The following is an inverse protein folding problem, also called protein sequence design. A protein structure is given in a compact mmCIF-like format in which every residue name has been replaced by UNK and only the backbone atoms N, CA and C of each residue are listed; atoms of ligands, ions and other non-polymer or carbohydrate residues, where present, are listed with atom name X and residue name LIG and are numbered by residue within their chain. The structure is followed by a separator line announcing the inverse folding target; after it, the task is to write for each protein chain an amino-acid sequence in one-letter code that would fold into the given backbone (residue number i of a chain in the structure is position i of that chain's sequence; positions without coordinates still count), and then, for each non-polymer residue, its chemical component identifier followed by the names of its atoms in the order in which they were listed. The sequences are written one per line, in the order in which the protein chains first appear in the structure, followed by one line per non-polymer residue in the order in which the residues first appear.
data_IF_487460726205
#
_entry.id   IF_487460726205
#
_cell.length_a   1.000
_cell.length_b   1.000
_cell.length_c   1.000
_cell.angle_alpha   90.00
_cell.angle_beta   90.00
_cell.angle_gamma   90.00
#
_symmetry.space_group_name_H-M   'P 1'
#
loop_
_entity.id
_entity.type
_entity.pdbx_description
1 polymer ?
#
# COMPACT_ATOMS: atom_id res chain seq x y z
N UNK A 1 -7.40 -23.42 24.45
CA UNK A 1 -6.82 -23.26 23.00
C UNK A 1 -8.32 -22.73 22.15
N UNK A 2 -8.63 -21.51 21.74
CA UNK A 2 -9.69 -21.11 20.62
C UNK A 2 -9.09 -19.55 20.33
N UNK A 3 -9.52 -18.33 21.16
CA UNK A 3 -9.51 -17.21 20.87
C UNK A 3 -8.21 -16.75 19.73
N UNK A 4 -6.57 -17.33 19.83
CA UNK A 4 -5.92 -16.47 19.72
C UNK A 4 -5.29 -17.41 18.25
N UNK A 5 -5.93 -18.10 17.41
CA UNK A 5 -5.97 -18.67 16.20
C UNK A 5 -6.67 -17.94 15.27
N UNK A 6 -8.04 -17.54 15.70
CA UNK A 6 -9.03 -16.37 14.81
C UNK A 6 -8.01 -14.90 15.09
N UNK A 7 -7.48 -14.77 16.07
CA UNK A 7 -6.62 -13.18 15.64
C UNK A 7 -5.08 -13.25 15.00
N UNK A 8 -4.51 -14.64 14.81
CA UNK A 8 -3.65 -14.62 13.99
C UNK A 8 -4.15 -15.00 12.28
N UNK A 9 -4.96 -15.65 12.13
CA UNK A 9 -5.76 -15.63 10.83
C UNK A 9 -6.28 -14.39 10.43
N UNK A 10 -6.59 -13.91 11.25
CA UNK A 10 -7.42 -12.04 10.67
C UNK A 10 -6.58 -11.06 10.53
N UNK A 11 -4.84 -11.73 10.97
CA UNK A 11 -3.74 -11.00 10.58
C UNK A 11 -3.07 -11.16 9.34
N UNK A 12 -3.03 -12.60 9.35
CA UNK A 12 -2.78 -13.19 7.87
C UNK A 12 -3.67 -12.59 6.39
N UNK A 13 -5.12 -12.80 6.87
CA UNK A 13 -5.87 -12.17 5.65
C UNK A 13 -5.95 -11.12 5.34
N UNK A 14 -5.35 -9.62 6.49
CA UNK A 14 -5.45 -8.16 6.47
C UNK A 14 -4.32 -8.13 5.56
N UNK A 15 -3.38 -9.11 5.59
CA UNK A 15 -1.74 -8.84 5.28
C UNK A 15 -2.08 -9.22 3.65
N UNK A 16 -2.40 -10.50 3.40
CA UNK A 16 -2.94 -10.93 2.25
C UNK A 16 -4.00 -10.56 0.94
N UNK A 17 -4.63 -9.72 1.51
CA UNK A 17 -5.74 -8.81 1.22
C UNK A 17 -5.08 -7.28 0.95
N UNK A 18 -4.34 -6.76 1.33
CA UNK A 18 -3.51 -5.53 1.12
C UNK A 18 -2.44 -6.13 -0.14
N UNK A 19 -1.44 -6.92 -0.08
CA UNK A 19 -1.01 -7.20 -0.55
C UNK A 19 -1.39 -7.77 -2.61
N UNK A 20 -2.64 -8.30 -2.29
CA UNK A 20 -3.52 -8.79 -3.51
C UNK A 20 -4.05 -7.32 -3.91
N UNK A 21 -4.87 -6.48 -3.27
CA UNK A 21 -4.65 -4.85 -3.45
C UNK A 21 -3.75 -4.32 -4.28
N UNK A 22 -2.85 -4.56 -3.61
CA UNK A 22 -1.58 -3.77 -4.31
C UNK A 22 -1.28 -4.53 -5.69
N UNK A 23 -1.18 -5.71 -5.62
CA UNK A 23 -0.92 -6.66 -7.12
C UNK A 23 -2.42 -6.30 -8.20
N UNK A 24 -2.96 -5.71 -7.70
CA UNK A 24 -4.34 -5.43 -8.89
C UNK A 24 -3.72 -3.38 -9.36
N UNK A 25 -3.64 -3.12 -7.83
CA UNK A 25 -3.61 -1.62 -7.88
C UNK A 25 -2.62 -1.48 -9.32
N UNK A 26 -1.21 -1.99 -9.36
CA UNK A 26 -0.51 -1.72 -9.74
C UNK A 26 -0.76 -2.27 -11.37
N UNK A 27 -0.28 -3.78 -11.48
CA UNK A 27 -0.27 -4.05 -12.90
C UNK A 27 -1.38 -4.40 -13.91
N UNK A 28 -2.37 -3.93 -13.41
CA UNK A 28 -3.77 -4.00 -13.29
C UNK A 28 -4.75 -3.24 -13.62
N UNK A 29 -4.96 -2.11 -12.39
CA UNK A 29 -5.63 -0.75 -12.41
C UNK A 29 -4.70 0.21 -13.52
N UNK A 30 -3.81 0.45 -13.52
CA UNK A 30 -2.98 1.62 -13.65
C UNK A 30 -2.70 1.27 -15.13
N UNK A 31 -2.75 0.55 -16.01
CA UNK A 31 -2.71 0.35 -17.30
C UNK A 31 -3.99 0.72 -17.76
N UNK A 32 -4.86 0.22 -17.33
CA UNK A 32 -6.41 -0.34 -17.93
C UNK A 32 -6.90 1.45 -17.21
N UNK A 33 -6.56 2.60 -16.72
CA UNK A 33 -6.76 3.68 -16.62
C UNK A 33 -5.97 4.81 -17.53
N UNK A 34 -4.63 4.04 -17.63
CA UNK A 34 -3.89 5.10 -18.69
C UNK A 34 -3.85 4.68 -20.07
N UNK A 35 -4.16 3.42 -20.30
CA UNK A 35 -4.73 3.33 -21.93
C UNK A 35 -5.95 3.30 -22.16
N UNK A 36 -6.59 4.11 -21.28
CA UNK A 36 -8.33 3.83 -21.43
C UNK A 36 -8.28 4.81 -23.08
N UNK A 37 -7.69 5.17 -23.35
CA UNK A 37 -8.21 5.62 -25.27
C UNK A 37 -8.28 4.14 -25.47
N UNK A 38 -7.82 3.27 -25.53
CA UNK A 38 -8.12 1.95 -26.32
C UNK A 38 -9.50 1.56 -26.30
N UNK A 39 -9.89 1.49 -24.81
CA UNK A 39 -10.59 1.08 -24.29
C UNK A 39 -12.41 1.75 -24.60
N UNK A 40 -12.10 3.16 -24.72
CA UNK A 40 -13.08 4.03 -24.75
C UNK A 40 -13.42 4.37 -26.31
N UNK A 41 -14.88 4.37 -26.36
CA UNK A 41 -15.65 4.45 -27.71
C UNK A 41 -16.18 6.07 -27.35
N UNK A 42 -16.03 7.11 -27.96
CA UNK A 42 -16.42 8.27 -28.37
C UNK A 42 -16.09 9.50 -27.33
N UNK A 43 -14.96 9.15 -26.29
CA UNK A 43 -14.58 10.13 -25.62
C UNK A 43 -12.90 9.76 -25.54
N UNK A 44 -11.90 10.80 -25.60
CA UNK A 44 -10.75 10.75 -25.18
C UNK A 44 -10.47 11.16 -24.07
N UNK A 45 -9.82 10.43 -23.24
CA UNK A 45 -9.02 10.94 -21.79
C UNK A 45 -7.32 10.85 -21.79
N UNK A 46 -7.12 12.05 -21.82
CA UNK A 46 -5.95 12.86 -21.63
C UNK A 46 -5.17 12.22 -20.90
N UNK A 47 -3.89 12.05 -20.65
CA UNK A 47 -3.00 11.28 -19.50
C UNK A 47 -3.09 12.00 -18.39
N UNK A 48 -3.27 13.34 -18.33
CA UNK A 48 -3.38 14.20 -17.24
C UNK A 48 -4.81 13.95 -16.28
N UNK A 49 -5.92 13.65 -16.99
CA UNK A 49 -7.34 13.01 -16.45
C UNK A 49 -7.62 11.73 -16.15
N UNK A 50 -6.84 10.64 -16.89
CA UNK A 50 -6.22 9.42 -16.72
C UNK A 50 -5.30 9.69 -15.03
N UNK A 51 -4.31 10.61 -14.91
CA UNK A 51 -3.65 10.65 -13.24
C UNK A 51 -4.62 11.06 -12.63
N UNK A 52 -5.79 12.30 -12.96
CA UNK A 52 -6.52 11.96 -11.67
C UNK A 52 -7.92 11.05 -11.32
N UNK A 53 -7.89 10.31 -11.96
CA UNK A 53 -8.58 8.95 -11.84
C UNK A 53 -7.87 8.27 -11.27
N UNK A 54 -6.45 8.01 -11.12
CA UNK A 54 -5.37 7.13 -10.73
C UNK A 54 -5.27 8.08 -9.46
N UNK A 55 -5.06 8.87 -9.06
CA UNK A 55 -5.10 9.90 -7.74
C UNK A 55 -5.98 9.59 -7.30
N UNK A 56 -7.32 9.49 -7.31
CA UNK A 56 -8.40 9.56 -6.63
C UNK A 56 -8.58 7.87 -5.83
N UNK A 57 -8.45 6.58 -6.93
CA UNK A 57 -7.97 5.47 -6.62
C UNK A 57 -7.26 5.31 -5.50
N UNK A 58 -6.16 5.95 -5.65
CA UNK A 58 -5.03 5.86 -4.40
C UNK A 58 -5.21 6.47 -3.30
N UNK A 59 -5.85 7.53 -3.16
CA UNK A 59 -6.51 8.63 -2.22
C UNK A 59 -7.35 7.47 -1.71
N UNK A 60 -8.45 6.84 -1.85
CA UNK A 60 -9.33 6.10 -1.47
C UNK A 60 -8.97 4.88 -0.59
N UNK A 61 -7.47 4.35 -1.36
CA UNK A 61 -6.85 3.05 -0.80
C UNK A 61 -6.31 3.36 0.71
N UNK A 62 -5.86 4.40 0.15
CA UNK A 62 -5.30 5.25 1.66
C UNK A 62 -5.91 5.04 2.39
N UNK A 63 -7.27 4.80 2.56
CA UNK A 63 -7.78 4.67 4.27
C UNK A 63 -7.45 3.26 4.75
N UNK A 64 -7.69 2.26 3.71
CA UNK A 64 -7.37 1.01 3.95
C UNK A 64 -5.84 0.98 4.41
N UNK A 65 -5.21 1.67 3.98
CA UNK A 65 -3.87 1.21 3.88
C UNK A 65 -3.30 1.86 5.73
N UNK A 66 -4.26 2.98 6.01
CA UNK A 66 -4.12 3.65 7.41
C UNK A 66 -4.36 2.48 8.27
N UNK A 67 -6.15 1.57 7.89
CA UNK A 67 -5.89 0.62 8.57
C UNK A 67 -5.33 0.01 9.26
N UNK A 68 -4.79 -0.89 7.75
CA UNK A 68 -3.46 -1.47 7.46
C UNK A 68 -2.28 -1.40 8.83
N UNK A 69 -1.96 -0.37 8.96
CA UNK A 69 -0.74 0.09 9.97
C UNK A 69 -0.93 -0.23 10.93
N UNK A 70 -1.78 0.77 11.34
CA UNK A 70 -2.67 0.43 12.68
C UNK A 70 -3.02 -1.13 13.12
N UNK A 71 -3.64 -2.09 12.51
CA UNK A 71 -3.68 -3.04 12.89
C UNK A 71 -2.23 -4.00 12.76
N UNK A 72 -1.45 -3.58 12.19
CA UNK A 72 0.08 -4.14 12.25
C UNK A 72 0.25 -3.65 13.01
N UNK A 73 0.79 -2.36 14.01
CA UNK A 73 1.09 -1.88 15.02
C UNK A 73 0.56 -2.73 16.29
N UNK A 74 -1.08 -2.95 16.18
CA UNK A 74 -1.39 -3.16 17.67
C UNK A 74 -0.90 -4.54 17.85
N UNK A 75 -0.99 -5.93 16.54
CA UNK A 75 -0.93 -7.27 16.78
C UNK A 75 0.78 -6.89 16.70
N UNK A 76 1.58 -6.40 16.28
CA UNK A 76 3.07 -6.48 16.79
C UNK A 76 3.38 -5.95 18.35
N UNK A 77 2.80 -5.01 18.71
CA UNK A 77 2.70 -4.70 20.07
C UNK A 77 2.30 -5.53 21.23
N UNK A 78 1.15 -6.12 20.23
CA UNK A 78 0.70 -7.38 21.67
C UNK A 78 1.60 -8.76 21.62
N UNK A 79 2.07 -8.83 20.42
CA UNK A 79 2.91 -10.12 20.82
C UNK A 79 4.44 -9.30 21.16
N UNK A 80 4.86 -8.49 20.94
CA UNK A 80 6.48 -8.02 21.66
C UNK A 80 6.04 -7.69 23.29
N UNK A 81 4.69 -7.78 23.37
CA UNK A 81 4.54 -7.79 25.05
C UNK A 81 4.31 -9.34 25.34
N UNK A 82 3.74 -9.95 24.75
CA UNK A 82 4.25 -11.19 25.00
C UNK A 82 5.57 -12.39 24.99
N UNK A 83 6.49 -11.86 24.38
CA UNK A 83 7.56 -12.09 24.52
C UNK A 83 8.15 -13.18 23.50
N UNK A 84 7.67 -12.76 22.31
CA UNK A 84 7.62 -13.64 20.95
C UNK A 84 8.35 -12.40 19.92
N UNK A 85 9.79 -12.21 20.68
CA UNK A 85 10.36 -11.29 20.03
C UNK A 85 11.22 -11.63 18.43
N UNK A 86 10.93 -11.86 17.16
CA UNK A 86 11.52 -11.87 16.42
C UNK A 86 12.15 -10.47 15.43
N UNK A 87 13.30 -10.68 15.61
CA UNK A 87 13.97 -9.26 15.05
C UNK A 87 13.65 -9.42 13.47
N UNK A 88 13.17 -10.34 12.32
CA UNK A 88 12.91 -10.44 11.17
C UNK A 88 11.47 -9.73 11.30
N UNK A 89 10.37 -10.11 11.39
CA UNK A 89 9.30 -9.95 11.80
C UNK A 89 8.91 -8.50 12.26
N UNK A 90 9.73 -7.81 13.54
CA UNK A 90 9.80 -6.42 13.90
C UNK A 90 10.21 -5.29 12.84
N UNK A 91 11.08 -6.19 12.34
CA UNK A 91 12.12 -5.16 10.84
C UNK A 91 11.15 -5.18 9.69
N UNK A 92 10.39 -6.03 9.54
CA UNK A 92 9.72 -6.08 8.46
C UNK A 92 8.13 -5.07 8.59
N UNK A 93 7.97 -5.58 9.89
CA UNK A 93 6.28 -5.28 10.27
C UNK A 93 6.78 -3.13 10.53
N UNK A 94 8.05 -3.33 11.18
CA UNK A 94 7.86 -1.44 11.01
C UNK A 94 8.59 -0.98 9.38
N UNK A 95 8.54 -1.84 8.64
CA UNK A 95 8.99 -0.96 7.20
C UNK A 95 7.23 -0.78 6.44
N UNK A 96 6.59 -1.76 6.64
CA UNK A 96 5.08 -1.94 6.70
C UNK A 96 4.22 -0.81 7.02
N UNK A 97 4.60 -0.18 8.57
CA UNK A 97 4.00 0.47 8.64
C UNK A 97 4.15 1.66 8.41
N UNK A 98 5.88 2.12 8.26
CA UNK A 98 6.92 3.23 7.63
C UNK A 98 6.16 3.25 6.41
N UNK A 99 6.01 2.32 5.45
CA UNK A 99 5.93 2.59 4.18
C UNK A 99 4.59 3.36 4.01
N UNK A 100 3.46 2.24 4.82
CA UNK A 100 1.66 2.49 5.15
C UNK A 100 1.14 4.03 5.32
N UNK A 101 2.60 4.59 6.13
CA UNK A 101 1.94 5.99 6.72
C UNK A 101 2.89 7.04 5.65
N UNK A 102 3.73 6.44 4.65
CA UNK A 102 4.49 7.25 3.93
C UNK A 102 3.43 7.87 2.50
N UNK A 103 3.00 6.48 2.15
CA UNK A 103 2.24 6.22 1.24
C UNK A 103 0.76 7.17 1.33
N UNK A 104 0.53 6.94 2.25
CA UNK A 104 -1.16 7.39 2.52
C UNK A 104 -1.38 8.77 3.47
N UNK A 105 -0.08 9.77 3.80
CA UNK A 105 0.31 10.66 4.64
C UNK A 105 0.81 11.62 3.72
N UNK A 106 1.84 11.51 3.05
CA UNK A 106 3.18 12.17 2.50
C UNK A 106 2.76 11.79 0.72
N UNK A 107 2.51 10.85 0.01
CA UNK A 107 2.58 10.65 -0.85
C UNK A 107 1.27 11.04 -2.13
N UNK A 108 0.22 10.52 -1.39
CA UNK A 108 -0.79 10.11 -2.07
C UNK A 108 -1.84 11.83 -1.94
N UNK A 109 -1.57 12.34 -0.84
CA UNK A 109 -2.20 13.94 -0.24
C UNK A 109 -1.08 14.75 -1.52
N UNK A 110 0.20 14.87 -1.42
CA UNK A 110 1.20 15.92 -2.53
C UNK A 110 0.68 15.43 -3.65
N UNK A 111 0.81 14.13 -4.41
CA UNK A 111 0.18 14.12 -6.11
C UNK A 111 -0.92 14.47 -6.51
N UNK A 112 -1.85 14.15 -5.01
CA UNK A 112 -3.47 15.05 -5.39
C UNK A 112 -3.42 16.64 -5.40
N UNK A 113 -2.39 17.11 -4.70
CA UNK A 113 -2.09 18.73 -4.55
C UNK A 113 -1.65 19.61 -5.62
N UNK A 114 -0.44 18.36 -6.19
CA UNK A 114 -0.14 18.84 -7.33
C UNK A 114 -0.85 18.61 -8.67
N UNK A 115 -1.74 17.54 -8.71
CA UNK A 115 -2.90 17.54 -9.44
C UNK A 115 -3.30 18.67 -9.82
N UNK A 116 -4.04 19.11 -8.17
CA UNK A 116 -4.84 20.13 -8.54
C UNK A 116 -4.55 21.76 -8.70
N UNK A 117 -2.95 22.03 -8.67
CA UNK A 117 -2.43 22.76 -9.15
C UNK A 117 -2.59 23.17 -10.68
N UNK A 118 -2.99 22.21 -11.59
CA UNK A 118 -2.75 21.99 -13.05
C UNK A 118 -1.85 21.13 -13.79
N UNK A 119 -1.48 21.41 -15.00
CA UNK A 119 -0.60 20.36 -16.16
C UNK A 119 0.62 20.98 -15.55
N UNK A 120 1.07 21.92 -15.67
CA UNK A 120 1.91 22.64 -15.65
C UNK A 120 2.78 21.52 -14.08
N UNK A 121 2.24 21.99 -12.58
CA UNK A 121 2.78 21.57 -11.86
C UNK A 121 2.88 19.94 -12.04
N UNK A 122 2.36 18.92 -12.98
CA UNK A 122 2.09 17.54 -13.40
C UNK A 122 3.58 17.47 -14.12
N UNK A 123 3.94 18.37 -14.92
CA UNK A 123 5.14 18.41 -15.68
C UNK A 123 6.15 18.66 -15.32
N UNK A 124 6.24 19.21 -13.85
CA UNK A 124 7.52 19.33 -13.14
C UNK A 124 8.66 18.23 -12.46
N UNK A 125 9.66 18.16 -12.88
CA UNK A 125 10.65 17.63 -12.10
C UNK A 125 10.60 16.90 -10.68
N UNK A 126 9.72 17.49 -9.65
CA UNK A 126 9.23 17.62 -8.51
C UNK A 126 8.18 16.38 -8.34
N UNK A 127 7.21 16.69 -9.06
CA UNK A 127 6.15 15.82 -9.34
C UNK A 127 6.64 14.39 -9.71
N UNK A 128 7.67 14.39 -10.86
CA UNK A 128 7.92 13.50 -11.45
C UNK A 128 8.86 12.59 -10.40
N UNK A 129 9.55 12.82 -9.44
CA UNK A 129 10.26 12.80 -8.60
C UNK A 129 9.20 12.07 -7.28
N UNK A 130 8.45 12.62 -6.86
CA UNK A 130 7.22 12.42 -5.94
C UNK A 130 6.80 11.03 -6.52
N UNK A 131 6.50 10.85 -7.69
CA UNK A 131 4.92 9.99 -8.12
C UNK A 131 6.22 8.50 -8.58
N UNK A 132 7.11 8.90 -8.79
CA UNK A 132 8.68 7.70 -8.69
C UNK A 132 8.54 7.03 -7.74
N UNK A 133 9.03 8.26 -6.79
CA UNK A 133 9.14 7.48 -5.02
C UNK A 133 7.56 7.34 -4.07
N UNK A 134 6.43 7.31 -4.88
CA UNK A 134 5.42 6.53 -4.32
C UNK A 134 5.33 5.31 -4.99
N UNK A 135 5.90 4.98 -6.55
CA UNK A 135 5.97 3.54 -6.64
C UNK A 135 6.80 3.11 -5.87
N UNK A 136 7.86 3.20 -6.32
CA UNK A 136 8.72 2.96 -5.44
C UNK A 136 8.66 2.28 -3.72
N UNK A 137 7.82 3.31 -2.94
CA UNK A 137 7.22 2.75 -1.68
C UNK A 137 6.02 1.45 -2.12
N UNK A 138 5.33 1.47 -2.86
CA UNK A 138 4.47 0.84 -2.78
C UNK A 138 4.92 -0.47 -2.91
N UNK A 139 6.04 -0.53 -3.89
CA UNK A 139 6.83 -1.85 -4.34
C UNK A 139 7.61 -2.62 -2.78
N UNK A 140 8.27 -1.48 -1.95
CA UNK A 140 8.92 -1.92 -1.16
C UNK A 140 7.72 -2.70 0.19
N UNK A 141 6.32 -1.97 0.19
CA UNK A 141 5.17 -2.45 0.97
C UNK A 141 4.74 -4.22 0.92
N UNK A 142 5.01 -3.97 -0.60
CA UNK A 142 4.26 -5.11 -0.84
C UNK A 142 5.31 -6.24 -0.62
N UNK A 143 6.39 -5.71 -0.94
CA UNK A 143 7.91 -6.88 -0.71
C UNK A 143 7.96 -7.25 1.17
N UNK A 144 7.63 -6.30 1.88
CA UNK A 144 7.68 -6.12 2.75
C UNK A 144 6.23 -6.70 4.10
N UNK A 145 5.57 -6.88 3.01
CA UNK A 145 3.84 -7.53 3.58
C UNK A 145 4.16 -9.03 3.37
N UNK A 146 4.95 -9.32 2.02
CA UNK A 146 5.29 -11.21 1.78
C UNK A 146 6.16 -11.33 2.87
N UNK A 147 7.06 -10.72 3.14
CA UNK A 147 8.26 -11.07 4.11
C UNK A 147 7.66 -11.52 5.51
N UNK A 148 6.94 -9.83 5.84
CA UNK A 148 5.95 -10.04 7.37
C UNK A 148 5.19 -11.71 7.42
N UNK A 149 4.35 -11.99 6.19
CA UNK A 149 3.52 -12.77 6.39
C UNK A 149 4.38 -14.68 6.33
N UNK A 150 4.98 -14.45 5.66
CA UNK A 150 5.83 -15.53 5.85
C UNK A 150 6.72 -15.81 7.01
N UNK A 151 7.38 -14.97 7.85
CA UNK A 151 7.97 -14.83 8.59
C UNK A 151 7.00 -15.28 9.97
N UNK A 152 5.79 -14.63 9.67
CA UNK A 152 4.86 -14.88 11.05
C UNK A 152 4.26 -16.53 11.00
N UNK A 153 3.98 -17.16 9.64
CA UNK A 153 3.66 -18.20 9.03
C UNK A 153 4.52 -19.40 9.76
N UNK A 154 5.94 -18.58 9.40
CA UNK A 154 7.17 -19.89 10.26
C UNK A 154 6.86 -20.00 11.67
N UNK A 155 6.56 -18.65 12.66
CA UNK A 155 7.05 -18.65 13.66
C UNK A 155 5.62 -19.42 14.23
N UNK A 156 4.09 -19.21 13.93
CA UNK A 156 3.20 -19.70 14.17
C UNK A 156 3.06 -21.23 14.04
N UNK A 157 4.09 -22.20 12.81
CA UNK A 157 4.15 -23.36 13.09
C UNK A 157 5.27 -23.93 13.95
N UNK A 158 6.06 -23.16 14.43
CA UNK A 158 7.27 -23.99 15.36
C UNK A 158 7.05 -23.26 16.78
N UNK A 159 5.82 -22.46 17.16
CA UNK A 159 5.34 -22.30 18.45
C UNK A 159 4.08 -23.31 19.01
#
# INVERSE_FOLDING_TARGET
MSKRIYFDFSYFIILAATFGAIMVLGPIVAPVVFHSNEILIGVTLDKYNSGIIMGEIFHRFSYWVYALAFYVFVYEALLYKSGKRDTIALISAATVIFSSIMFSAVYAPKILAMQALGMEATQSDTFANIHFASELDFKILAISLILLFVRRLMLLRLS
#
